data_IF_879526025786
#
_entry.id   IF_879526025786
#
_cell.length_a   1.000
_cell.length_b   1.000
_cell.length_c   1.000
_cell.angle_alpha   90.00
_cell.angle_beta   90.00
_cell.angle_gamma   90.00
#
_symmetry.space_group_name_H-M   'P 1'
#
loop_
_entity.id
_entity.type
_entity.pdbx_description
1 polymer ?
#
# COMPACT_ATOMS: atom_id res chain seq x y z
N UNK A 1 -24.39 -1.49 -1.11
CA UNK A 1 -23.01 -1.71 -1.59
C UNK A 1 -22.35 -0.25 -2.52
N UNK A 2 -21.90 0.75 -0.83
CA UNK A 2 -20.92 1.72 -0.95
C UNK A 2 -19.96 1.82 -1.98
N UNK A 3 -20.10 2.80 -3.34
CA UNK A 3 -18.94 2.00 -3.90
C UNK A 3 -17.68 3.16 -2.99
N UNK A 4 -16.51 1.95 -2.98
CA UNK A 4 -15.61 3.07 -2.23
C UNK A 4 -15.15 3.35 -3.21
N UNK A 5 -14.95 4.92 -2.69
CA UNK A 5 -14.33 6.28 -3.44
C UNK A 5 -12.58 5.97 -3.92
N UNK A 6 -11.78 6.16 -4.89
CA UNK A 6 -10.49 5.87 -4.99
C UNK A 6 -9.96 7.36 -4.20
N UNK A 7 -8.00 7.05 -3.72
CA UNK A 7 -7.71 8.26 -3.57
C UNK A 7 -7.46 8.96 -4.41
N UNK A 8 -7.63 10.47 -3.85
CA UNK A 8 -7.96 11.38 -4.79
C UNK A 8 -8.94 11.81 -5.91
N UNK A 9 -9.62 11.06 -5.73
CA UNK A 9 -10.26 10.81 -7.43
C UNK A 9 -9.73 10.10 -8.09
N UNK A 10 -8.67 9.31 -8.36
CA UNK A 10 -7.95 8.97 -9.39
C UNK A 10 -8.73 7.87 -9.83
N UNK A 11 -8.58 7.77 -11.25
CA UNK A 11 -9.53 6.78 -12.17
C UNK A 11 -8.48 5.55 -11.78
N UNK A 12 -9.17 3.97 -12.34
CA UNK A 12 -8.63 2.81 -12.01
C UNK A 12 -7.35 2.31 -13.46
N UNK A 13 -7.72 3.44 -14.23
CA UNK A 13 -6.63 3.13 -15.47
C UNK A 13 -6.85 4.61 -16.20
N UNK A 14 -5.18 5.00 -16.56
CA UNK A 14 -5.24 6.32 -17.59
C UNK A 14 -5.87 5.99 -19.13
N UNK A 15 -6.32 7.84 -19.19
CA UNK A 15 -6.91 7.27 -20.70
C UNK A 15 -5.59 7.15 -21.68
N UNK A 16 -5.72 6.85 -22.98
CA UNK A 16 -5.19 6.40 -23.96
C UNK A 16 -3.82 5.09 -23.71
N UNK A 17 -4.26 4.37 -22.76
CA UNK A 17 -3.20 3.37 -22.30
C UNK A 17 -1.80 3.78 -21.78
N UNK A 18 -1.74 5.17 -21.42
CA UNK A 18 -0.72 5.46 -20.91
C UNK A 18 -0.60 4.50 -19.49
N UNK A 19 1.17 3.78 -19.35
CA UNK A 19 1.49 3.71 -18.56
C UNK A 19 1.11 4.43 -16.77
N UNK A 20 1.10 4.17 -15.66
CA UNK A 20 0.54 4.69 -14.68
C UNK A 20 2.12 5.21 -14.24
N UNK A 21 2.17 6.56 -13.29
CA UNK A 21 3.60 6.23 -13.04
C UNK A 21 3.78 5.94 -11.31
N UNK A 22 2.50 5.90 -10.88
CA UNK A 22 2.21 5.65 -9.29
C UNK A 22 0.88 4.83 -9.85
N UNK A 23 1.30 3.41 -8.69
CA UNK A 23 -0.45 2.81 -8.61
C UNK A 23 -0.26 2.50 -7.12
N UNK A 24 -1.53 2.91 -6.59
CA UNK A 24 -2.22 3.33 -5.15
C UNK A 24 -3.09 1.69 -5.17
N UNK A 25 -2.96 0.76 -3.93
CA UNK A 25 -4.03 -0.30 -3.91
C UNK A 25 -3.77 -0.43 -2.56
N UNK A 26 -4.67 -0.69 -1.91
CA UNK A 26 -4.95 -1.50 -0.43
C UNK A 26 -5.08 -2.74 0.13
N UNK A 27 -4.55 -2.90 1.04
CA UNK A 27 -4.63 -4.15 1.58
C UNK A 27 -5.20 -4.55 2.94
N UNK A 28 -6.77 -5.00 3.21
CA UNK A 28 -6.83 -5.67 4.61
C UNK A 28 -5.93 -6.06 5.61
N UNK A 29 -5.31 -7.21 4.74
CA UNK A 29 -4.57 -8.22 6.35
C UNK A 29 -3.16 -8.43 5.30
N UNK A 30 -2.61 -8.71 6.36
CA UNK A 30 -1.37 -8.83 5.92
C UNK A 30 -1.18 -10.61 6.85
N UNK A 31 -0.32 -10.52 7.91
CA UNK A 31 -0.31 -12.01 8.81
C UNK A 31 -1.11 -11.42 10.34
N UNK A 32 -1.96 -12.76 10.99
CA UNK A 32 -2.41 -12.38 11.73
C UNK A 32 -1.96 -13.12 12.75
N UNK A 33 -1.52 -12.70 14.15
CA UNK A 33 -0.91 -13.75 15.16
C UNK A 33 -2.17 -14.71 15.92
N UNK A 34 -1.82 -16.27 16.17
CA UNK A 34 -2.50 -16.63 16.35
C UNK A 34 -3.26 -16.48 17.44
N UNK A 35 -4.71 -16.31 17.39
CA UNK A 35 -5.82 -16.31 18.11
C UNK A 35 -6.29 -14.94 18.40
N UNK A 36 -5.30 -13.91 17.55
CA UNK A 36 -5.43 -12.60 17.31
C UNK A 36 -6.68 -11.78 16.44
N UNK A 37 -7.45 -10.92 16.33
CA UNK A 37 -8.68 -10.24 15.52
C UNK A 37 -7.70 -9.47 14.75
N UNK A 38 -7.90 -9.61 13.54
CA UNK A 38 -7.04 -8.29 12.24
C UNK A 38 -8.37 -7.25 12.14
N UNK A 39 -9.38 -7.57 12.26
CA UNK A 39 -10.45 -7.12 11.97
C UNK A 39 -10.42 -5.22 11.89
N UNK A 40 -9.96 -5.12 12.90
CA UNK A 40 -10.07 -3.46 13.20
C UNK A 40 -9.02 -2.16 12.64
N UNK A 41 -8.25 -2.98 11.46
CA UNK A 41 -7.46 -2.14 10.50
C UNK A 41 -7.86 -2.39 9.05
N UNK A 42 -8.87 -3.38 9.16
CA UNK A 42 -9.22 -3.84 7.55
C UNK A 42 -9.84 -2.59 6.75
N UNK A 43 -10.22 -1.73 7.40
CA UNK A 43 -10.88 -0.52 6.76
C UNK A 43 -9.99 0.91 6.28
N UNK A 44 -8.37 0.29 7.01
CA UNK A 44 -7.96 1.99 6.74
C UNK A 44 -8.02 2.55 5.06
N UNK A 45 -7.81 1.50 4.44
CA UNK A 45 -7.20 1.85 3.00
C UNK A 45 -8.68 2.92 2.50
N UNK A 46 -10.11 2.21 2.83
CA UNK A 46 -11.20 2.68 2.47
C UNK A 46 -11.38 4.27 3.35
N UNK A 47 -11.13 4.05 4.46
CA UNK A 47 -10.93 5.31 5.06
C UNK A 47 -10.14 6.46 4.75
N UNK A 48 -8.66 6.33 4.76
CA UNK A 48 -7.49 6.96 3.87
C UNK A 48 -8.73 7.53 2.56
N UNK A 49 -9.05 6.62 1.30
CA UNK A 49 -9.16 7.11 0.09
C UNK A 49 -10.66 7.91 0.52
N UNK A 50 -11.66 7.81 1.75
CA UNK A 50 -12.74 9.02 2.33
C UNK A 50 -12.23 10.17 2.59
N UNK A 51 -11.12 10.27 3.53
CA UNK A 51 -10.61 11.47 4.10
C UNK A 51 -9.83 11.88 2.49
N UNK A 52 -9.45 11.73 2.15
CA UNK A 52 -9.00 11.83 0.58
C UNK A 52 -9.51 12.63 -0.49
N UNK A 53 -11.17 12.53 -0.22
CA UNK A 53 -11.87 13.33 -0.59
C UNK A 53 -11.84 14.86 -0.92
N UNK A 54 -11.73 15.15 0.14
CA UNK A 54 -11.86 17.02 0.35
C UNK A 54 -10.57 17.95 -0.38
N UNK A 55 -9.76 17.11 -0.71
CA UNK A 55 -8.38 17.09 -1.26
C UNK A 55 -8.59 17.01 -2.75
N UNK A 56 -9.80 16.15 -3.35
CA UNK A 56 -9.43 15.64 -5.00
C UNK A 56 -9.94 16.71 -5.68
N UNK A 57 -10.62 17.86 -5.66
CA UNK A 57 -11.06 18.99 -6.77
C UNK A 57 -9.91 19.87 -6.35
N UNK A 58 -8.55 19.15 -5.45
CA UNK A 58 -7.96 20.57 -5.41
C UNK A 58 -6.65 20.09 -6.00
N UNK A 59 -6.34 19.03 -6.91
CA UNK A 59 -5.13 18.70 -7.21
C UNK A 59 -4.81 19.37 -8.26
N UNK A 60 -5.13 20.02 -9.08
CA UNK A 60 -4.98 21.48 -9.66
C UNK A 60 -4.66 22.50 -9.19
N UNK A 61 -5.03 22.97 -8.12
CA UNK A 61 -4.68 23.74 -7.10
C UNK A 61 -3.06 24.16 -6.95
N UNK A 62 -2.74 25.48 -6.78
CA UNK A 62 -1.63 25.42 -6.61
C UNK A 62 -1.26 25.27 -4.96
N UNK A 63 -0.03 24.23 -4.37
CA UNK A 63 0.18 24.09 -3.28
C UNK A 63 1.87 24.89 -3.54
N UNK A 64 1.85 25.52 -2.39
CA UNK A 64 3.46 26.34 -2.06
C UNK A 64 4.42 25.64 -1.68
N UNK A 65 4.32 24.44 -1.12
CA UNK A 65 5.53 23.41 -0.87
C UNK A 65 6.19 23.13 -2.53
N UNK A 66 5.89 22.67 -2.90
CA UNK A 66 6.05 22.33 -4.29
C UNK A 66 6.14 23.54 -5.48
N UNK A 67 5.88 24.86 -5.28
CA UNK A 67 5.98 25.89 -6.14
C UNK A 67 5.06 25.80 -7.04
N UNK A 68 3.66 24.69 -7.19
CA UNK A 68 2.99 24.70 -8.62
C UNK A 68 1.77 23.73 -8.16
N UNK A 69 1.04 23.41 -8.71
CA UNK A 69 0.04 22.20 -8.72
C UNK A 69 0.92 20.64 -8.40
N UNK A 70 -0.31 19.96 -8.23
CA UNK A 70 0.45 18.52 -7.98
C UNK A 70 0.66 18.02 -8.89
N UNK A 71 0.52 17.83 -10.60
CA UNK A 71 0.81 17.50 -11.55
C UNK A 71 1.50 18.43 -12.56
N UNK A 72 2.15 19.62 -12.00
CA UNK A 72 2.90 20.79 -12.72
C UNK A 72 1.99 21.38 -14.38
N UNK A 73 0.94 21.12 -13.97
CA UNK A 73 0.12 21.23 -15.10
C UNK A 73 -0.11 20.45 -16.24
N UNK A 74 1.16 18.72 -15.90
CA UNK A 74 0.59 17.63 -16.31
C UNK A 74 -0.84 16.74 -16.66
N UNK A 75 -1.37 15.90 -17.38
CA UNK A 75 -2.38 15.35 -17.36
C UNK A 75 -1.85 14.14 -15.86
N UNK A 76 -3.13 13.98 -15.25
CA UNK A 76 -2.99 13.03 -13.98
C UNK A 76 -2.01 11.69 -14.26
N UNK A 77 -1.01 11.11 -13.31
CA UNK A 77 -0.08 9.92 -14.22
C UNK A 77 -0.60 8.90 -12.91
N UNK A 78 -0.84 9.26 -12.09
CA UNK A 78 -1.97 8.09 -11.26
C UNK A 78 -2.60 7.43 -10.65
N UNK A 79 -2.93 6.12 -10.76
CA UNK A 79 -4.24 5.18 -10.87
C UNK A 79 -4.35 4.96 -9.31
N UNK A 80 -5.84 4.18 -9.01
CA UNK A 80 -5.94 3.76 -7.82
C UNK A 80 -6.58 2.36 -8.33
N UNK A 81 -6.04 1.30 -7.97
CA UNK A 81 -6.26 -0.27 -7.97
C UNK A 81 -7.05 -0.75 -7.24
N UNK A 82 -8.08 -0.07 -6.01
CA UNK A 82 -9.00 -0.71 -5.42
C UNK A 82 -7.73 -1.66 -4.35
N UNK A 83 -8.79 -2.22 -3.60
CA UNK A 83 -8.53 -3.37 -2.72
C UNK A 83 -8.07 -4.55 -3.08
N UNK A 84 -6.65 -5.29 -2.77
CA UNK A 84 -6.54 -6.44 -2.92
C UNK A 84 -7.63 -7.31 -1.94
N UNK A 85 -8.40 -8.37 -2.58
CA UNK A 85 -8.72 -9.32 -1.74
C UNK A 85 -8.31 -10.09 -0.92
N UNK A 86 -8.04 -9.50 0.82
CA UNK A 86 -7.51 -10.25 1.76
C UNK A 86 -8.14 -10.64 2.63
N UNK A 87 -8.02 -12.52 3.49
CA UNK A 87 -9.05 -12.66 4.39
C UNK A 87 -8.18 -12.81 5.65
N UNK A 88 -9.09 -12.57 6.78
CA UNK A 88 -8.51 -13.05 8.27
C UNK A 88 -7.72 -14.20 8.18
N UNK A 89 -6.62 -14.74 9.08
CA UNK A 89 -6.11 -15.93 8.88
C UNK A 89 -5.80 -16.55 7.88
N UNK A 90 -5.49 -16.09 6.49
CA UNK A 90 -5.07 -16.28 5.43
C UNK A 90 -3.77 -15.67 5.23
N UNK A 91 -2.80 -15.68 6.31
CA UNK A 91 -1.81 -15.15 5.83
C UNK A 91 -1.04 -15.70 5.26
N UNK A 92 -0.74 -16.70 4.57
CA UNK A 92 0.35 -16.67 3.38
C UNK A 92 -0.37 -16.37 2.00
N UNK A 93 -1.94 -16.65 1.58
CA UNK A 93 -2.50 -16.60 0.93
C UNK A 93 -2.33 -14.58 0.65
N UNK A 94 -2.56 -14.00 1.37
CA UNK A 94 -2.35 -12.87 1.83
C UNK A 94 -1.30 -12.05 0.87
N UNK A 95 0.08 -12.44 2.02
CA UNK A 95 1.03 -12.21 1.45
C UNK A 95 1.31 -12.50 0.17
N UNK A 96 0.95 -13.31 -0.47
CA UNK A 96 0.81 -13.86 -1.44
C UNK A 96 0.64 -13.09 -2.38
N UNK A 97 -0.80 -12.71 -2.60
CA UNK A 97 -1.03 -11.33 -3.38
C UNK A 97 -0.75 -9.95 -3.56
N UNK A 98 -0.59 -9.28 -1.97
CA UNK A 98 0.07 -8.33 -1.65
C UNK A 98 1.68 -8.66 -2.06
N UNK A 99 2.52 -9.35 -2.32
CA UNK A 99 3.63 -9.53 -3.14
C UNK A 99 3.25 -9.33 -4.84
N UNK A 100 2.52 -10.29 -5.06
CA UNK A 100 2.19 -10.50 -6.30
C UNK A 100 1.74 -9.04 -7.07
N UNK A 101 1.06 -8.22 -6.44
CA UNK A 101 0.25 -7.08 -7.11
C UNK A 101 1.70 -6.10 -6.84
N UNK A 102 2.85 -6.21 -5.76
CA UNK A 102 3.94 -5.30 -6.05
C UNK A 102 4.37 -5.44 -7.12
N UNK A 103 4.71 -6.47 -7.24
CA UNK A 103 5.82 -7.14 -8.46
C UNK A 103 5.41 -6.67 -9.67
N UNK A 104 3.42 -6.53 -10.16
CA UNK A 104 3.19 -6.71 -11.10
C UNK A 104 2.91 -4.65 -11.26
N UNK A 105 3.00 -4.30 -10.24
CA UNK A 105 3.01 -2.19 -10.37
C UNK A 105 4.68 -2.23 -10.59
N UNK A 106 5.94 -2.92 -9.95
CA UNK A 106 7.45 -2.92 -10.23
C UNK A 106 7.59 -3.34 -11.46
N UNK A 107 7.13 -4.40 -12.29
CA UNK A 107 7.35 -4.34 -13.71
C UNK A 107 6.85 -3.50 -14.55
N UNK A 108 5.82 -2.87 -14.64
CA UNK A 108 5.51 -1.93 -15.15
C UNK A 108 6.16 -0.41 -14.58
N UNK A 109 7.19 -0.37 -14.30
CA UNK A 109 8.01 0.82 -13.69
C UNK A 109 7.56 1.92 -13.32
N UNK A 110 5.90 1.35 -12.59
CA UNK A 110 5.64 2.55 -11.41
C UNK A 110 5.79 2.44 -10.20
N UNK A 111 5.83 3.28 -9.91
CA UNK A 111 5.84 3.06 -7.91
C UNK A 111 4.49 2.88 -7.22
N UNK A 112 4.79 1.66 -6.24
CA UNK A 112 3.91 1.24 -5.78
C UNK A 112 2.96 1.54 -4.41
N UNK A 113 1.95 2.34 -4.09
CA UNK A 113 1.66 2.62 -2.77
C UNK A 113 0.64 1.91 -2.36
N UNK A 114 0.97 1.20 -1.16
CA UNK A 114 0.20 0.38 -0.46
C UNK A 114 -0.56 1.31 0.77
N UNK A 115 -1.65 1.16 1.19
CA UNK A 115 -2.42 1.72 2.15
C UNK A 115 -3.19 0.76 2.52
N UNK A 116 -2.61 0.50 3.93
CA UNK A 116 -2.88 -0.27 5.18
C UNK A 116 -2.60 -1.70 4.96
N UNK A 117 -2.99 -2.84 6.11
CA UNK A 117 -3.58 -3.15 7.14
C UNK A 117 -2.18 -2.36 7.97
N UNK A 118 -2.79 -3.48 9.24
CA UNK A 118 -1.22 -3.38 10.01
C UNK A 118 -0.04 -3.47 9.40
N UNK A 119 1.08 -3.55 10.13
CA UNK A 119 2.18 -3.55 10.02
C UNK A 119 2.99 -4.59 8.92
N UNK A 120 1.86 -5.80 9.69
CA UNK A 120 2.20 -7.00 8.75
C UNK A 120 2.43 -7.33 7.03
N UNK A 121 1.61 -5.95 6.52
CA UNK A 121 1.65 -5.75 5.08
C UNK A 121 2.73 -5.17 4.33
N UNK A 122 3.99 -4.85 4.97
CA UNK A 122 4.93 -4.03 4.71
C UNK A 122 5.60 -5.02 4.37
N UNK A 123 5.98 -6.52 4.63
CA UNK A 123 6.52 -7.61 4.72
C UNK A 123 6.24 -7.97 3.25
N UNK A 124 5.02 -8.63 2.64
CA UNK A 124 4.74 -8.76 0.94
C UNK A 124 4.99 -7.93 0.33
N UNK A 125 4.79 -6.59 0.83
CA UNK A 125 4.84 -5.31 -0.10
C UNK A 125 6.30 -5.52 -0.22
N UNK A 126 7.32 -5.35 0.68
CA UNK A 126 8.98 -5.57 0.72
C UNK A 126 9.20 -6.32 -0.18
N UNK A 127 8.72 -7.79 -0.03
CA UNK A 127 9.24 -8.85 -0.92
C UNK A 127 9.21 -8.86 -2.14
N UNK A 128 8.31 -7.94 -2.85
CA UNK A 128 7.86 -7.83 -4.20
C UNK A 128 9.25 -6.79 -4.79
N UNK A 129 9.64 -6.18 -4.11
CA UNK A 129 10.91 -5.90 -4.61
C UNK A 129 12.88 -6.79 -5.01
N UNK A 130 12.33 -7.80 -3.90
CA UNK A 130 13.26 -8.97 -4.48
C UNK A 130 13.88 -8.55 -6.02
N UNK A 131 15.55 -8.56 -5.72
CA UNK A 131 16.02 -8.85 -7.28
C UNK A 131 15.97 -7.66 -7.68
N UNK A 132 15.56 -6.20 -7.10
CA UNK A 132 16.06 -4.87 -8.01
C UNK A 132 17.01 -4.04 -7.29
N UNK A 133 17.86 -5.09 -6.61
CA UNK A 133 18.86 -4.03 -6.16
C UNK A 133 18.93 -3.67 -4.74
N UNK A 134 19.51 -3.20 -3.58
CA UNK A 134 19.52 -3.07 -2.64
C UNK A 134 18.41 -1.51 -2.05
N UNK A 135 17.68 -1.84 -1.10
CA UNK A 135 16.41 -1.15 -0.85
C UNK A 135 16.77 -0.57 0.84
N UNK A 136 16.72 0.93 0.75
CA UNK A 136 17.10 1.73 1.89
C UNK A 136 15.56 1.80 2.47
N UNK A 137 15.50 1.99 3.65
CA UNK A 137 14.04 2.13 4.24
C UNK A 137 14.46 3.05 5.28
N UNK A 138 13.12 3.90 5.18
CA UNK A 138 12.97 4.82 6.04
C UNK A 138 11.46 4.58 7.37
N UNK A 139 11.73 3.97 8.03
CA UNK A 139 10.68 3.99 9.01
C UNK A 139 10.28 4.72 9.80
N UNK A 140 9.17 5.37 9.61
CA UNK A 140 8.81 6.28 10.71
C UNK A 140 7.66 5.56 11.81
N UNK A 141 8.10 5.12 12.64
CA UNK A 141 7.27 4.42 13.61
C UNK A 141 8.00 4.82 15.08
N UNK A 142 7.01 4.13 16.40
CA UNK A 142 6.63 4.29 17.91
C UNK A 142 8.01 2.90 18.14
N UNK A 143 7.64 1.67 17.10
CA UNK A 143 8.29 0.41 17.04
C UNK A 143 9.68 0.57 15.84
N UNK A 144 10.37 -0.53 16.48
CA UNK A 144 11.68 -1.15 15.66
C UNK A 144 11.21 -2.30 14.61
N UNK A 145 9.63 -2.82 15.26
CA UNK A 145 9.74 -4.20 14.40
C UNK A 145 10.65 -5.05 13.61
N UNK A 146 11.40 -5.21 14.96
CA UNK A 146 12.54 -6.63 14.83
C UNK A 146 12.60 -7.11 15.42
N UNK A 147 11.17 -7.89 15.74
CA UNK A 147 11.24 -9.49 16.16
C UNK A 147 11.28 -10.13 15.57
N UNK A 148 11.78 -11.50 16.28
CA UNK A 148 11.80 -12.60 14.82
C UNK A 148 10.69 -13.80 14.52
N UNK A 149 9.94 -13.72 15.88
CA UNK A 149 8.91 -14.53 16.05
C UNK A 149 8.14 -14.07 17.41
N UNK A 150 6.60 -13.93 16.66
CA UNK A 150 6.07 -13.44 18.15
C UNK A 150 4.60 -14.97 17.88
N UNK A 151 4.63 -15.75 19.26
CA UNK A 151 3.74 -16.69 19.21
C UNK A 151 3.25 -17.63 17.99
N UNK A 152 4.76 -18.28 17.37
CA UNK A 152 5.02 -19.02 16.52
C UNK A 152 4.49 -18.51 15.36
N UNK A 153 4.60 -17.34 14.80
CA UNK A 153 4.45 -16.58 13.50
C UNK A 153 5.90 -15.53 13.55
N UNK A 154 6.19 -15.52 12.53
CA UNK A 154 7.21 -14.91 12.28
C UNK A 154 7.17 -13.43 11.25
N UNK A 155 5.81 -13.76 10.55
CA UNK A 155 5.39 -12.67 9.50
C UNK A 155 4.33 -11.36 9.99
N UNK A 156 4.28 -11.60 11.43
CA UNK A 156 3.29 -10.28 11.96
C UNK A 156 3.99 -8.78 11.72
N UNK A 157 2.59 -8.05 12.27
CA UNK A 157 3.43 -7.07 12.48
C UNK A 157 4.49 -6.39 13.51
N UNK A 158 5.01 -7.33 13.99
CA UNK A 158 6.20 -6.56 15.04
C UNK A 158 7.79 -7.14 14.16
N UNK A 159 7.24 -7.87 13.35
CA UNK A 159 8.39 -8.40 12.51
C UNK A 159 9.24 -7.99 11.48
N UNK A 160 7.92 -6.84 10.39
CA UNK A 160 8.68 -6.35 9.34
C UNK A 160 10.13 -5.80 8.82
N UNK A 161 10.58 -5.08 9.96
CA UNK A 161 11.96 -4.52 9.36
C UNK A 161 13.34 -6.10 9.82
N UNK A 162 12.85 -6.92 10.38
CA UNK A 162 13.65 -8.04 10.97
C UNK A 162 13.71 -8.78 9.50
N UNK A 163 12.08 -9.16 8.79
CA UNK A 163 12.04 -9.53 7.57
C UNK A 163 12.41 -9.08 6.19
N UNK A 164 12.52 -7.45 6.30
CA UNK A 164 13.21 -7.00 5.09
C UNK A 164 14.79 -6.96 5.26
N UNK A 165 15.82 -7.21 6.06
CA UNK A 165 17.06 -7.44 6.95
C UNK A 165 17.66 -8.84 6.28
N UNK A 166 16.87 -10.08 5.96
CA UNK A 166 17.11 -11.42 5.56
C UNK A 166 17.24 -11.37 4.13
#
# INVERSE_FOLDING_TARGET
MTSSSSFLGFPDCLAGGCAPRMVIYGAGHGSTYPGKDSSGYVLAADAIRAASQDDAPLVEHWDFDLGGPLFDGKAVCCVDAGNISTVMHDNEGNRARIEAKTREVLAASAVPILLGGDDSVVIPFLAGFAGLGPVWILQIDAHIDWRDEVDGERYGYSSPMRRASE
#
